data_IF_905303536564
#
_entry.id   IF_905303536564
#
_cell.length_a   1.000
_cell.length_b   1.000
_cell.length_c   1.000
_cell.angle_alpha   90.00
_cell.angle_beta   90.00
_cell.angle_gamma   90.00
#
_symmetry.space_group_name_H-M   'P 1'
#
loop_
_entity.id
_entity.type
_entity.pdbx_description
1 polymer ?
#
# COMPACT_ATOMS: atom_id res chain seq x y z
N UNK A 1 19.64 12.53 8.33
CA UNK A 1 18.09 12.32 8.98
C UNK A 1 17.34 13.35 9.10
N UNK A 2 16.22 13.58 8.61
CA UNK A 2 14.92 14.31 8.30
C UNK A 2 15.27 15.20 7.47
N UNK A 3 15.66 15.63 6.64
CA UNK A 3 16.96 16.23 5.51
C UNK A 3 15.66 16.23 4.29
N UNK A 4 15.05 15.07 3.97
CA UNK A 4 15.00 14.91 2.53
C UNK A 4 14.05 13.20 2.68
N UNK A 5 13.13 13.25 2.12
CA UNK A 5 12.21 11.99 1.73
C UNK A 5 13.07 10.94 1.10
N UNK A 6 13.37 9.59 1.59
CA UNK A 6 13.96 8.69 0.71
C UNK A 6 12.90 7.42 1.34
N UNK A 7 12.68 6.70 0.63
CA UNK A 7 11.63 5.52 1.06
C UNK A 7 12.49 4.42 0.75
N UNK A 8 12.24 3.23 1.58
CA UNK A 8 12.99 1.74 2.09
C UNK A 8 12.21 1.11 2.57
N UNK A 9 12.08 -0.21 1.65
CA UNK A 9 11.16 -1.27 2.00
C UNK A 9 12.10 -1.70 3.52
N UNK A 10 13.72 -1.80 3.59
CA UNK A 10 14.37 -1.73 4.50
C UNK A 10 14.50 -1.05 6.15
N UNK A 11 13.32 0.04 5.82
CA UNK A 11 13.22 0.82 6.85
C UNK A 11 11.69 0.09 7.63
N UNK A 12 11.12 -0.76 7.14
CA UNK A 12 9.73 -1.63 7.49
C UNK A 12 10.57 -2.90 8.04
N UNK A 13 11.11 -3.37 7.14
CA UNK A 13 11.83 -4.77 7.61
C UNK A 13 12.68 -4.94 8.87
N UNK A 14 13.40 -3.18 9.18
CA UNK A 14 14.29 -3.07 10.03
C UNK A 14 13.30 -2.65 11.61
N UNK A 15 11.96 -2.50 11.09
CA UNK A 15 11.20 -2.11 12.22
C UNK A 15 10.33 -2.77 12.78
N UNK A 16 10.27 -4.26 11.58
CA UNK A 16 9.43 -5.67 12.19
C UNK A 16 10.32 -6.25 13.22
N UNK A 17 12.22 -6.03 12.97
CA UNK A 17 13.06 -6.70 13.52
C UNK A 17 13.19 -6.24 15.13
N UNK A 18 12.88 -4.99 15.00
CA UNK A 18 12.64 -4.69 16.02
C UNK A 18 11.48 -4.70 17.00
N UNK A 19 10.46 -4.79 16.30
CA UNK A 19 9.40 -5.19 17.17
C UNK A 19 9.35 -6.54 17.97
N UNK A 20 9.95 -7.61 16.92
CA UNK A 20 10.47 -9.06 17.67
C UNK A 20 11.32 -8.93 18.58
N UNK A 21 12.51 -7.56 18.66
CA UNK A 21 13.52 -7.65 19.41
C UNK A 21 12.77 -6.82 20.96
N UNK A 22 12.23 -6.26 20.95
CA UNK A 22 11.15 -5.72 22.38
C UNK A 22 9.83 -6.54 22.79
N UNK A 23 9.32 -7.53 21.84
CA UNK A 23 8.30 -7.85 22.48
C UNK A 23 8.59 -9.76 22.67
N UNK A 24 9.98 -9.82 21.84
CA UNK A 24 10.31 -11.39 21.85
C UNK A 24 9.29 -12.43 21.00
N UNK A 25 8.25 -11.78 20.30
CA UNK A 25 6.96 -12.24 19.58
C UNK A 25 7.81 -12.47 18.15
N UNK A 26 7.08 -13.11 17.01
CA UNK A 26 7.26 -13.19 15.57
C UNK A 26 6.61 -11.90 15.44
N UNK A 27 6.89 -10.73 14.58
CA UNK A 27 6.35 -9.83 13.57
C UNK A 27 4.87 -10.53 14.02
N UNK A 28 4.64 -11.36 12.90
CA UNK A 28 3.33 -11.87 12.48
C UNK A 28 2.12 -12.02 13.71
N UNK A 29 2.91 -12.53 15.05
CA UNK A 29 2.25 -12.97 16.29
C UNK A 29 1.64 -11.31 16.54
N UNK A 30 2.34 -10.59 16.52
CA UNK A 30 2.01 -8.97 16.90
C UNK A 30 1.24 -8.51 15.74
N UNK A 31 1.44 -8.93 14.93
CA UNK A 31 -0.19 -8.22 13.48
C UNK A 31 -1.30 -9.17 13.91
N UNK A 32 -1.34 -10.02 13.90
CA UNK A 32 -2.54 -10.73 14.89
C UNK A 32 -3.43 -10.27 15.86
N UNK A 33 -2.13 -10.42 17.19
CA UNK A 33 -2.68 -9.79 18.44
C UNK A 33 -3.41 -8.80 18.67
N UNK A 34 -2.49 -7.58 17.78
CA UNK A 34 -2.86 -6.31 17.35
C UNK A 34 -3.43 -5.53 16.29
N UNK A 35 -3.81 -6.20 15.32
CA UNK A 35 -4.23 -5.16 14.43
C UNK A 35 -5.43 -6.89 13.68
N UNK A 36 -4.83 -7.82 13.49
CA UNK A 36 -6.10 -8.84 12.80
C UNK A 36 -7.17 -9.01 13.26
N UNK A 37 -6.72 -9.31 14.28
CA UNK A 37 -7.95 -10.08 15.79
C UNK A 37 -8.81 -8.93 16.30
N UNK A 38 -8.49 -7.79 16.73
CA UNK A 38 -9.40 -7.04 17.02
C UNK A 38 -10.25 -6.21 16.13
N UNK A 39 -9.74 -6.26 14.86
CA UNK A 39 -10.75 -5.81 13.98
C UNK A 39 -11.14 -6.22 13.00
N UNK A 40 -11.46 -7.74 13.71
CA UNK A 40 -11.63 -8.93 12.78
C UNK A 40 -11.27 -9.08 11.03
N UNK A 41 -10.15 -8.68 11.18
CA UNK A 41 -9.46 -9.04 9.47
C UNK A 41 -9.12 -10.35 9.61
N UNK A 42 -10.77 -10.98 8.66
CA UNK A 42 -10.73 -12.39 8.69
C UNK A 42 -10.18 -13.00 7.41
N UNK A 43 -10.09 -12.18 6.61
CA UNK A 43 -9.22 -12.31 4.91
C UNK A 43 -7.93 -11.51 4.98
N UNK A 44 -7.32 -11.54 6.07
CA UNK A 44 -5.85 -10.65 6.21
C UNK A 44 -4.88 -11.67 6.57
N UNK A 45 -3.81 -11.76 6.17
CA UNK A 45 -2.55 -12.87 6.51
C UNK A 45 -1.13 -12.20 6.19
N UNK A 46 -0.62 -12.87 7.12
CA UNK A 46 0.75 -12.50 6.76
C UNK A 46 1.61 -13.71 6.78
N UNK A 47 1.99 -13.71 5.36
CA UNK A 47 2.23 -15.17 4.03
C UNK A 47 3.45 -15.68 4.33
N UNK A 48 4.77 -14.64 4.87
CA UNK A 48 6.23 -15.00 4.68
C UNK A 48 6.00 -16.25 5.74
N UNK A 49 6.93 -17.33 5.45
CA UNK A 49 7.99 -17.36 4.16
C UNK A 49 7.08 -18.20 3.11
N UNK A 50 5.52 -18.42 3.62
CA UNK A 50 5.17 -19.27 2.30
C UNK A 50 4.72 -18.39 1.08
N UNK A 51 4.72 -19.19 -0.18
CA UNK A 51 4.52 -18.74 -1.34
C UNK A 51 2.90 -18.85 -1.80
N UNK A 52 2.17 -19.62 -0.92
CA UNK A 52 0.93 -19.96 -1.33
C UNK A 52 0.01 -18.98 -0.48
N UNK A 53 -0.58 -18.30 -1.90
CA UNK A 53 -1.86 -17.79 -1.27
C UNK A 53 -3.25 -18.52 -0.60
N UNK A 54 -3.51 -17.99 0.58
CA UNK A 54 -4.86 -18.31 1.01
C UNK A 54 -5.97 -17.84 0.69
N UNK A 55 -6.94 -19.09 0.68
CA UNK A 55 -8.36 -18.98 0.30
C UNK A 55 -8.46 -18.79 -1.37
N UNK A 56 -9.52 -17.91 -1.92
CA UNK A 56 -9.90 -17.73 -2.96
C UNK A 56 -9.51 -16.17 -3.66
N UNK A 57 -8.82 -16.30 -4.47
CA UNK A 57 -8.05 -15.41 -5.05
C UNK A 57 -7.78 -14.85 -6.90
N UNK A 58 -7.46 -13.52 -6.97
CA UNK A 58 -7.68 -13.65 -8.65
C UNK A 58 -6.09 -13.68 -8.53
N UNK A 59 -5.49 -14.59 -10.47
CA UNK A 59 -4.36 -14.81 -10.30
C UNK A 59 -3.62 -13.78 -10.66
N UNK A 60 -2.18 -13.10 -10.50
CA UNK A 60 -1.32 -11.99 -10.75
C UNK A 60 -0.58 -12.07 -12.06
N UNK A 61 -0.48 -11.41 -13.08
CA UNK A 61 0.30 -11.02 -13.64
C UNK A 61 1.21 -9.83 -14.24
N UNK A 62 2.62 -10.26 -14.84
CA UNK A 62 3.65 -9.46 -14.59
C UNK A 62 3.59 -9.13 -16.28
N UNK A 63 3.73 -8.13 -16.52
CA UNK A 63 3.51 -7.48 -18.03
C UNK A 63 5.49 -7.78 -18.41
N UNK A 64 6.03 -8.44 -19.34
CA UNK A 64 7.06 -8.35 -19.57
C UNK A 64 7.60 -6.96 -20.12
N UNK A 65 8.83 -6.92 -20.30
CA UNK A 65 9.71 -5.65 -20.91
C UNK A 65 9.74 -5.55 -22.42
N UNK A 66 9.41 -6.65 -22.88
CA UNK A 66 9.57 -6.76 -24.17
C UNK A 66 8.28 -6.69 -24.81
N UNK A 67 8.29 -5.92 -25.84
CA UNK A 67 6.75 -5.92 -26.31
C UNK A 67 5.86 -7.25 -27.19
N UNK A 68 4.53 -7.17 -26.63
CA UNK A 68 4.02 -8.22 -27.52
C UNK A 68 4.57 -9.79 -26.66
N UNK A 69 5.59 -9.96 -25.56
CA UNK A 69 5.70 -10.88 -24.62
C UNK A 69 4.51 -11.51 -24.01
N UNK A 70 4.22 -12.97 -23.96
CA UNK A 70 3.25 -13.39 -23.27
C UNK A 70 3.28 -12.87 -21.36
N UNK A 71 2.17 -12.36 -20.83
CA UNK A 71 2.18 -12.43 -19.10
C UNK A 71 2.69 -13.49 -18.76
N UNK A 72 3.53 -12.86 -17.52
CA UNK A 72 4.07 -14.28 -16.79
C UNK A 72 3.36 -14.69 -15.57
N UNK A 73 2.64 -15.39 -15.45
CA UNK A 73 2.22 -16.02 -14.13
C UNK A 73 2.65 -15.79 -12.87
N UNK A 74 2.59 -14.81 -12.05
CA UNK A 74 3.41 -14.31 -10.49
C UNK A 74 2.59 -14.38 -9.49
N UNK A 75 1.47 -15.53 -9.93
CA UNK A 75 0.38 -15.14 -8.49
C UNK A 75 0.95 -16.49 -7.40
N UNK A 76 2.25 -17.23 -7.63
CA UNK A 76 3.43 -17.76 -6.76
C UNK A 76 4.41 -17.20 -6.51
N UNK A 77 4.60 -16.74 -5.59
CA UNK A 77 5.85 -16.11 -5.59
C UNK A 77 6.29 -15.83 -3.74
N UNK A 78 7.80 -15.79 -3.34
CA UNK A 78 7.83 -15.78 -2.49
C UNK A 78 7.79 -14.23 -1.97
N UNK A 79 8.05 -14.03 -0.71
CA UNK A 79 7.51 -12.17 -0.54
C UNK A 79 9.13 -12.16 1.11
N UNK A 80 9.74 -13.15 1.06
CA UNK A 80 11.05 -13.13 1.87
C UNK A 80 11.88 -11.67 1.74
N UNK A 81 11.51 -11.29 0.26
CA UNK A 81 12.49 -10.12 -0.02
C UNK A 81 11.48 -8.56 0.59
N UNK A 82 10.54 -9.05 1.02
CA UNK A 82 9.52 -7.49 0.96
C UNK A 82 9.45 -7.69 3.06
N UNK A 83 8.95 -9.37 3.63
CA UNK A 83 9.05 -9.43 4.82
C UNK A 83 7.84 -8.38 5.43
N UNK A 84 8.22 -7.88 6.53
CA UNK A 84 7.27 -6.60 7.47
C UNK A 84 7.28 -5.42 7.00
N UNK A 85 8.02 -5.37 5.61
CA UNK A 85 7.56 -4.25 4.90
C UNK A 85 6.38 -4.63 3.54
N UNK A 86 6.45 -5.50 2.88
CA UNK A 86 4.72 -6.19 1.88
C UNK A 86 4.36 -7.57 2.12
N UNK A 87 4.51 -8.07 2.97
CA UNK A 87 4.21 -9.93 3.13
C UNK A 87 2.46 -9.93 3.46
N UNK A 88 1.95 -8.99 3.71
CA UNK A 88 0.40 -9.02 4.27
C UNK A 88 -0.60 -9.19 3.07
N UNK A 89 -1.17 -10.31 2.81
CA UNK A 89 -2.44 -10.44 1.93
C UNK A 89 -3.38 -9.82 2.50
N UNK A 90 -4.32 -9.38 1.95
CA UNK A 90 -5.59 -8.80 2.29
C UNK A 90 -6.98 -8.59 1.17
N UNK A 91 -7.98 -7.91 1.40
CA UNK A 91 -9.61 -7.94 1.06
C UNK A 91 -9.11 -6.35 0.98
N UNK A 92 -10.05 -6.05 0.04
CA UNK A 92 -10.37 -4.43 0.26
C UNK A 92 -10.92 -3.91 1.00
N UNK A 93 -12.33 -4.79 1.72
CA UNK A 93 -12.79 -4.57 3.08
C UNK A 93 -11.52 -4.67 4.32
N UNK A 94 -11.18 -5.99 4.49
CA UNK A 94 -10.11 -5.25 5.47
C UNK A 94 -9.17 -4.53 5.54
N UNK A 95 -9.02 -4.05 4.33
CA UNK A 95 -8.19 -2.77 4.28
C UNK A 95 -8.60 -1.49 4.40
N UNK A 96 -10.02 -1.09 4.12
CA UNK A 96 -10.79 -0.69 4.80
C UNK A 96 -11.33 0.00 5.87
N UNK A 97 -11.26 -1.42 6.51
CA UNK A 97 -11.77 -1.83 7.98
C UNK A 97 -10.26 -0.98 8.87
N UNK A 98 -9.28 -1.73 8.77
CA UNK A 98 -8.13 -1.27 8.91
C UNK A 98 -7.80 0.20 8.72
N UNK A 99 -7.57 0.99 7.89
CA UNK A 99 -7.40 2.54 7.61
C UNK A 99 -8.85 3.03 8.44
N UNK A 100 -9.50 2.85 8.51
CA UNK A 100 -10.52 3.63 8.89
C UNK A 100 -10.19 3.15 10.90
N UNK A 101 -9.88 2.08 11.31
CA UNK A 101 -9.63 1.87 12.28
C UNK A 101 -8.23 3.34 12.80
N UNK A 102 -7.34 2.68 11.84
CA UNK A 102 -6.03 3.56 12.15
C UNK A 102 -6.37 5.12 12.44
N UNK A 103 -7.37 5.57 11.46
CA UNK A 103 -7.33 7.34 11.43
C UNK A 103 -8.09 7.49 12.47
N UNK A 104 -9.42 6.93 12.96
CA UNK A 104 -9.99 6.90 13.79
C UNK A 104 -9.66 6.86 15.61
N UNK A 105 -7.93 6.22 15.57
CA UNK A 105 -7.41 5.82 17.10
C UNK A 105 -7.66 5.09 17.57
N UNK A 106 -8.21 3.68 16.87
CA UNK A 106 -8.42 2.55 17.94
C UNK A 106 -7.41 2.08 17.76
N UNK A 107 -6.31 1.97 17.05
CA UNK A 107 -5.19 1.03 16.76
C UNK A 107 -3.94 1.55 17.74
N UNK A 108 -4.22 3.22 17.49
CA UNK A 108 -2.71 3.64 18.50
C UNK A 108 -3.46 4.73 19.11
N UNK A 109 -2.96 5.58 19.99
CA UNK A 109 -2.78 6.85 21.21
C UNK A 109 -3.02 7.76 19.97
N UNK A 110 -3.62 9.49 20.33
CA UNK A 110 -3.47 10.51 19.46
C UNK A 110 -2.48 11.07 19.19
N UNK A 111 -1.56 10.81 20.39
CA UNK A 111 -0.13 11.16 20.26
C UNK A 111 0.64 10.29 19.38
N UNK A 112 0.84 8.93 19.35
CA UNK A 112 1.21 8.39 18.01
C UNK A 112 0.78 8.30 17.15
N UNK A 113 -1.05 8.89 16.49
CA UNK A 113 -1.00 9.21 15.46
C UNK A 113 -0.54 10.69 14.99
N UNK A 114 -0.37 11.48 15.70
CA UNK A 114 -0.15 12.97 15.30
C UNK A 114 1.35 12.66 15.31
N UNK A 115 2.43 11.58 15.89
CA UNK A 115 3.85 11.25 15.27
C UNK A 115 3.58 10.91 13.70
N UNK A 116 2.53 9.64 13.57
CA UNK A 116 2.28 9.20 12.14
C UNK A 116 2.61 10.34 11.11
N UNK A 117 1.40 11.36 11.79
CA UNK A 117 1.13 12.37 10.71
C UNK A 117 2.08 13.58 10.48
N UNK A 118 3.35 13.51 11.15
CA UNK A 118 4.38 14.30 10.65
C UNK A 118 4.99 14.42 9.29
N UNK A 119 4.41 15.41 8.36
CA UNK A 119 4.45 15.09 6.99
C UNK A 119 5.38 15.81 6.51
N UNK A 120 6.54 14.45 5.65
CA UNK A 120 7.47 15.34 4.63
C UNK A 120 7.07 15.53 3.29
N UNK A 121 7.52 16.26 2.57
CA UNK A 121 6.87 16.44 0.94
C UNK A 121 7.32 15.30 0.44
N UNK A 122 6.62 14.34 -0.32
CA UNK A 122 7.31 13.65 -1.71
C UNK A 122 7.11 14.63 -2.95
N UNK A 123 6.12 15.22 -3.34
CA UNK A 123 6.20 16.20 -4.22
C UNK A 123 4.94 16.62 -4.33
N UNK A 124 4.64 17.66 -5.00
CA UNK A 124 3.73 18.58 -5.46
C UNK A 124 2.27 18.18 -4.85
N UNK A 125 1.94 16.87 -4.93
CA UNK A 125 0.74 16.73 -3.98
C UNK A 125 0.42 15.40 -3.00
N UNK A 126 1.83 14.94 -3.29
CA UNK A 126 1.74 13.70 -1.90
C UNK A 126 3.05 14.10 -1.23
N UNK A 127 2.70 13.85 0.28
CA UNK A 127 3.47 13.72 1.83
C UNK A 127 3.42 12.77 2.28
N UNK A 128 4.42 12.34 2.94
CA UNK A 128 4.97 10.64 3.46
C UNK A 128 5.18 11.37 5.15
N UNK A 129 4.50 9.86 5.91
CA UNK A 129 4.73 10.22 7.34
C UNK A 129 5.19 9.13 7.97
N UNK A 130 4.85 8.61 9.14
CA UNK A 130 5.59 7.49 9.31
C UNK A 130 4.55 6.22 9.00
N UNK A 131 4.94 5.47 8.04
CA UNK A 131 4.11 4.42 7.51
C UNK A 131 2.81 5.15 6.88
N UNK A 132 2.36 5.98 6.40
CA UNK A 132 1.42 6.92 5.90
C UNK A 132 1.33 7.91 4.80
N UNK A 133 0.91 7.94 3.65
CA UNK A 133 0.60 9.28 2.84
C UNK A 133 0.08 9.83 3.18
N UNK A 134 0.33 11.22 2.64
CA UNK A 134 -0.94 12.01 2.19
C UNK A 134 -0.74 12.40 1.01
N UNK A 135 -2.08 12.30 -0.31
CA UNK A 135 -2.51 12.73 -1.44
C UNK A 135 -3.28 13.60 -1.21
N UNK A 136 -3.13 15.19 -2.24
CA UNK A 136 -3.87 16.09 -2.43
C UNK A 136 -4.94 15.66 -3.51
N UNK A 137 -6.04 15.67 -3.64
CA UNK A 137 -6.54 15.02 -4.65
C UNK A 137 -6.74 16.84 -5.99
N UNK A 138 -7.22 16.81 -6.91
CA UNK A 138 -7.45 17.27 -8.17
C UNK A 138 -8.00 18.67 -7.57
N UNK A 139 -9.63 18.40 -6.22
CA UNK A 139 -10.46 19.08 -6.19
C UNK A 139 -9.92 19.99 -4.14
N UNK A 140 -8.79 19.44 -4.22
CA UNK A 140 -8.40 19.79 -2.83
C UNK A 140 -8.32 19.03 -1.70
N UNK A 141 -9.14 17.68 -1.45
CA UNK A 141 -9.16 16.80 -1.04
C UNK A 141 -8.37 16.05 -1.01
N UNK A 142 -7.83 15.82 0.56
CA UNK A 142 -6.76 14.98 0.64
C UNK A 142 -7.00 13.63 1.72
N UNK A 143 -6.62 12.83 1.11
CA UNK A 143 -6.75 11.28 1.70
C UNK A 143 -5.76 10.62 2.25
N UNK A 144 -5.65 9.98 2.77
CA UNK A 144 -4.88 9.23 3.84
C UNK A 144 -4.37 7.53 3.80
N UNK A 145 -3.06 6.85 3.40
CA UNK A 145 -3.23 5.60 3.12
C UNK A 145 -2.05 5.02 2.69
N UNK A 146 -1.91 4.16 1.96
CA UNK A 146 -0.57 3.98 1.23
C UNK A 146 -1.36 3.27 -0.16
N UNK A 147 -0.04 3.15 -0.98
CA UNK A 147 0.02 2.02 -1.88
C UNK A 147 0.91 1.08 -1.84
N UNK A 148 0.64 -0.09 -2.57
CA UNK A 148 1.36 -1.31 -2.43
C UNK A 148 1.65 -1.89 -4.06
N UNK A 149 3.16 -2.44 -4.46
CA UNK A 149 3.46 -3.08 -5.39
C UNK A 149 4.39 -4.27 -5.10
N UNK A 150 3.89 -5.42 -6.02
CA UNK A 150 4.59 -6.40 -5.82
C UNK A 150 4.47 -7.05 -7.29
N UNK A 151 4.97 -8.17 -7.58
CA UNK A 151 5.06 -9.05 -8.77
C UNK A 151 3.28 -9.45 -9.20
N UNK A 152 2.64 -8.99 -10.13
CA UNK A 152 1.28 -9.42 -10.26
C UNK A 152 0.65 -8.57 -10.18
N UNK A 153 0.54 -7.71 -8.73
CA UNK A 153 -0.71 -7.24 -8.29
C UNK A 153 0.03 -5.43 -7.68
N UNK A 154 -0.64 -4.25 -8.10
CA UNK A 154 -1.04 -3.07 -7.51
C UNK A 154 -1.93 -2.84 -6.73
N UNK A 155 -1.87 -2.06 -5.66
CA UNK A 155 -2.89 -2.05 -4.92
C UNK A 155 -2.73 -0.27 -4.19
N UNK A 156 -3.68 0.00 -3.84
CA UNK A 156 -3.58 0.95 -2.76
C UNK A 156 -5.25 1.20 -1.92
N UNK A 157 -4.73 1.80 -1.00
CA UNK A 157 -6.50 2.16 0.09
C UNK A 157 -5.62 3.11 0.51
N UNK A 158 -6.97 3.86 0.41
CA UNK A 158 -6.91 5.49 1.03
C UNK A 158 -8.55 5.52 2.10
N UNK A 159 -8.39 6.62 2.67
CA UNK A 159 -9.44 7.14 3.72
C UNK A 159 -9.13 8.71 3.79
N UNK A 160 -10.81 8.92 4.13
CA UNK A 160 -10.67 10.14 4.49
C UNK A 160 -9.77 10.52 5.76
N UNK A 161 -9.46 11.98 6.35
CA UNK A 161 -8.74 12.14 7.04
C UNK A 161 -9.45 12.04 8.89
N UNK A 162 -10.96 11.70 8.71
CA UNK A 162 -11.53 11.14 9.99
C UNK A 162 -11.99 9.37 9.94
N UNK A 163 -11.43 9.04 8.82
CA UNK A 163 -11.74 7.48 8.42
C UNK A 163 -13.10 7.07 8.06
N UNK A 164 -14.10 8.15 7.82
CA UNK A 164 -15.32 7.70 7.78
C UNK A 164 -15.34 7.02 6.06
N UNK A 165 -14.66 7.96 4.99
CA UNK A 165 -14.59 7.45 3.62
C UNK A 165 -13.67 6.59 3.44
N UNK A 166 -13.48 5.76 2.70
CA UNK A 166 -12.38 4.63 2.84
C UNK A 166 -12.37 4.17 0.87
N UNK A 167 -11.50 4.03 0.31
CA UNK A 167 -11.02 3.31 -0.92
C UNK A 167 -10.17 2.25 -0.92
N UNK A 168 -10.37 1.00 -1.26
CA UNK A 168 -9.81 0.29 -1.30
C UNK A 168 -9.56 -0.17 -2.82
N UNK A 169 -8.63 -0.54 -3.73
CA UNK A 169 -8.68 -1.08 -5.08
C UNK A 169 -7.03 -1.43 -5.51
N UNK A 170 -7.31 -2.92 -6.32
CA UNK A 170 -6.79 -3.59 -6.69
C UNK A 170 -6.34 -4.15 -8.07
N UNK A 171 -5.31 -4.35 -8.57
CA UNK A 171 -5.52 -4.83 -10.23
C UNK A 171 -4.50 -5.81 -10.09
N UNK A 172 -4.87 -7.36 -10.73
CA UNK A 172 -3.28 -8.48 -10.81
C UNK A 172 -2.84 -8.24 -12.02
N UNK A 173 -2.09 -7.10 -11.70
CA UNK A 173 -1.17 -6.76 -13.01
C UNK A 173 0.08 -5.84 -12.58
N UNK A 174 1.38 -6.40 -12.82
CA UNK A 174 2.48 -5.25 -12.67
C UNK A 174 3.19 -4.97 -13.62
N UNK A 175 3.83 -4.16 -13.42
CA UNK A 175 4.76 -2.96 -14.98
C UNK A 175 4.13 -3.05 -16.12
N UNK A 176 2.69 -2.58 -15.19
CA UNK A 176 1.58 -1.73 -16.25
C UNK A 176 1.22 -0.47 -15.94
N UNK A 177 2.39 0.75 -16.06
CA UNK A 177 1.76 2.21 -15.74
C UNK A 177 0.13 3.06 -16.21
N UNK A 178 0.23 2.02 -17.22
CA UNK A 178 -1.07 2.50 -17.94
C UNK A 178 -2.23 2.39 -16.55
N UNK A 179 -2.26 1.06 -16.27
CA UNK A 179 -3.13 0.48 -15.65
C UNK A 179 -3.13 1.17 -14.29
N UNK A 180 -2.01 1.45 -13.58
CA UNK A 180 -2.03 2.02 -12.79
C UNK A 180 -2.15 3.46 -12.52
N UNK A 181 -2.09 4.04 -13.85
CA UNK A 181 -2.40 5.41 -13.66
C UNK A 181 -4.11 5.49 -13.89
N UNK A 182 -4.75 4.96 -14.10
CA UNK A 182 -6.32 4.30 -14.36
C UNK A 182 -6.74 4.49 -12.85
N UNK A 183 -5.82 3.30 -12.36
CA UNK A 183 -6.53 3.17 -10.63
C UNK A 183 -6.30 4.79 -10.18
N UNK A 184 -5.59 5.59 -10.15
CA UNK A 184 -5.41 6.76 -9.67
C UNK A 184 -6.77 7.81 -10.02
N UNK A 185 -7.10 7.72 -10.82
CA UNK A 185 -8.28 8.05 -11.23
C UNK A 185 -9.48 7.59 -10.52
N UNK A 186 -9.74 6.46 -10.10
CA UNK A 186 -10.74 6.05 -8.88
C UNK A 186 -11.13 6.85 -7.74
N UNK A 187 -9.49 7.09 -7.27
CA UNK A 187 -9.77 7.91 -5.99
C UNK A 187 -10.18 9.57 -6.27
N UNK A 188 -9.97 9.86 -7.37
CA UNK A 188 -10.66 11.50 -7.79
C UNK A 188 -12.09 11.40 -7.78
N UNK A 189 -12.81 9.79 -8.42
CA UNK A 189 -14.22 10.01 -8.48
C UNK A 189 -14.76 9.39 -7.05
N UNK A 190 -14.11 8.74 -6.61
CA UNK A 190 -14.42 8.34 -5.45
C UNK A 190 -14.79 9.52 -4.13
N UNK A 191 -13.40 10.39 -4.35
CA UNK A 191 -13.96 11.36 -2.78
C UNK A 191 -13.82 12.72 -3.46
N UNK A 192 -13.52 12.92 -5.20
CA UNK A 192 -14.33 14.13 -5.27
C UNK A 192 -15.76 14.64 -6.45
N UNK A 193 -16.70 13.29 -6.28
CA UNK A 193 -17.81 13.05 -6.54
C UNK A 193 -18.04 13.86 -8.30
N UNK A 194 -16.82 14.07 -8.80
CA UNK A 194 -16.46 14.07 -10.53
C UNK A 194 -15.81 12.97 -11.13
N UNK A 195 -16.51 12.56 -11.99
CA UNK A 195 -15.87 11.81 -13.29
C UNK A 195 -14.47 12.14 -13.45
N UNK A 196 -13.47 11.25 -13.06
CA UNK A 196 -12.22 11.77 -13.12
C UNK A 196 -12.29 12.09 -14.72
N UNK A 197 -11.52 13.51 -15.09
CA UNK A 197 -11.40 13.69 -16.18
C UNK A 197 -10.00 13.16 -16.67
N UNK A 198 -9.97 12.55 -17.57
CA UNK A 198 -9.08 11.36 -18.24
C UNK A 198 -7.90 12.60 -17.92
N UNK A 199 -6.56 12.01 -16.50
CA UNK A 199 -5.45 12.89 -17.06
C UNK A 199 -5.00 12.80 -18.25
N UNK A 200 -5.49 13.28 -19.81
CA UNK A 200 -4.81 13.99 -20.94
C UNK A 200 -3.41 14.18 -20.49
N UNK A 201 -2.49 14.05 -20.24
CA UNK A 201 -1.36 15.13 -20.54
C UNK A 201 -0.62 15.80 -19.63
N UNK A 202 -1.08 15.29 -18.26
CA UNK A 202 -0.18 16.03 -17.06
C UNK A 202 0.73 14.90 -17.06
N UNK A 203 2.32 14.74 -17.41
CA UNK A 203 3.35 14.18 -16.72
C UNK A 203 3.04 14.50 -15.37
N UNK A 204 2.12 14.73 -14.30
CA UNK A 204 1.81 14.50 -12.66
C UNK A 204 3.22 13.07 -12.93
N UNK A 205 4.45 13.22 -12.16
CA UNK A 205 5.46 12.53 -11.94
C UNK A 205 5.09 11.23 -12.15
N UNK A 206 5.28 10.24 -13.13
CA UNK A 206 5.45 9.02 -12.98
C UNK A 206 5.75 8.32 -11.04
N UNK A 207 5.17 8.20 -10.32
CA UNK A 207 5.28 7.45 -8.99
C UNK A 207 6.93 6.73 -9.29
N UNK A 208 7.58 6.98 -8.94
CA UNK A 208 8.82 5.92 -9.58
C UNK A 208 8.49 4.88 -8.41
N UNK A 209 8.28 4.10 -8.37
CA UNK A 209 7.83 2.62 -7.79
C UNK A 209 9.29 2.42 -6.91
N UNK A 210 9.91 3.17 -6.25
CA UNK A 210 11.17 2.89 -5.29
C UNK A 210 10.89 1.05 -4.85
N UNK A 211 9.54 0.56 -4.77
CA UNK A 211 9.31 -0.60 -3.91
C UNK A 211 8.75 -1.25 -4.78
N UNK A 212 8.92 -2.08 -5.80
CA UNK A 212 9.22 -2.72 -6.53
C UNK A 212 9.74 -4.31 -6.36
N UNK A 213 9.34 -5.08 -6.24
CA UNK A 213 10.19 -6.45 -5.98
C UNK A 213 11.23 -6.57 -6.84
N UNK A 214 12.24 -7.03 -6.11
CA UNK A 214 13.54 -7.41 -7.29
C UNK A 214 13.20 -7.80 -8.56
N UNK A 215 14.18 -7.49 -9.55
CA UNK A 215 13.65 -7.77 -11.19
C UNK A 215 12.61 -7.35 -11.65
N UNK A 216 11.76 -6.34 -11.30
CA UNK A 216 10.80 -5.85 -11.68
C UNK A 216 11.44 -4.54 -12.47
N UNK A 217 11.47 -4.45 -13.70
CA UNK A 217 11.81 -2.96 -14.37
C UNK A 217 11.44 -1.80 -13.46
N UNK A 218 12.50 -0.82 -13.79
CA UNK A 218 11.93 0.44 -13.34
C UNK A 218 11.56 1.21 -14.53
N UNK A 219 10.01 1.48 -15.01
CA UNK A 219 10.17 2.61 -15.61
C UNK A 219 10.14 4.08 -15.39
#
# INVERSE_FOLDING_TARGET
>A
PGAAYSYSNTNFVVAGMLIEKLTGHPVQTEYQNRVFEPLKLRDTFYVHPNTKLPGRHARGYLTPDTPGAALVDATRQTTSWAQSAGSIISTAGDLNTFLSALLRGKLTSAASLDQMRRWRTVNSNTSYGLGLRRRTLSCGVSVYGHTGAVQGYYTYAFTSKDGRRSLSAAVNTSNNGTVLNTMFGTLESAFCGKRAKTLRGSAAGVERYEDIAPGVPRD
#
